data_IF_202855541406
#
_entry.id   IF_202855541406
#
_cell.length_a   1.000
_cell.length_b   1.000
_cell.length_c   1.000
_cell.angle_alpha   90.00
_cell.angle_beta   90.00
_cell.angle_gamma   90.00
#
_symmetry.space_group_name_H-M   'P 1'
#
loop_
_entity.id
_entity.type
_entity.pdbx_description
1 polymer ?
#
# COMPACT_ATOMS: atom_id res chain seq x y z
N UNK A 1 21.35 -7.17 64.00
CA UNK A 1 22.00 -7.75 63.00
C UNK A 1 21.23 -6.73 61.70
N UNK A 2 22.31 -5.43 61.38
CA UNK A 2 21.66 -4.66 60.66
C UNK A 2 21.55 -5.82 59.18
N UNK A 3 20.36 -5.43 58.62
CA UNK A 3 20.29 -6.07 57.19
C UNK A 3 21.06 -5.37 55.85
N UNK A 4 22.36 -5.37 55.80
CA UNK A 4 22.37 -4.62 54.25
C UNK A 4 21.74 -4.85 53.46
N UNK A 5 20.77 -4.09 52.89
CA UNK A 5 20.12 -4.05 51.92
C UNK A 5 21.04 -3.46 50.55
N UNK A 6 21.24 -4.57 49.66
CA UNK A 6 22.24 -4.95 48.16
C UNK A 6 22.06 -3.52 47.81
N UNK A 7 22.85 -2.55 47.52
CA UNK A 7 22.14 -1.10 47.01
C UNK A 7 22.13 -1.63 45.50
N UNK A 8 22.36 -2.66 45.10
CA UNK A 8 21.93 -3.54 43.61
C UNK A 8 20.08 -3.15 43.20
N UNK A 9 19.36 -3.43 44.42
CA UNK A 9 17.79 -3.50 44.70
C UNK A 9 17.61 -1.97 44.56
N UNK A 10 18.36 -0.87 44.80
CA UNK A 10 17.92 0.52 44.69
C UNK A 10 17.85 1.17 43.51
N UNK A 11 19.10 0.41 42.67
CA UNK A 11 19.36 1.28 41.82
C UNK A 11 18.50 1.56 40.30
N UNK A 12 17.40 0.15 39.91
CA UNK A 12 16.26 0.29 39.15
C UNK A 12 14.87 1.44 40.13
N UNK A 13 14.97 1.31 41.35
CA UNK A 13 14.01 2.42 41.72
C UNK A 13 14.53 4.38 41.07
N UNK A 14 16.20 4.09 41.12
CA UNK A 14 16.95 5.67 41.14
C UNK A 14 16.63 5.47 39.72
N UNK A 15 16.30 4.53 38.97
CA UNK A 15 16.65 4.50 36.94
C UNK A 15 14.94 4.69 36.92
N UNK A 16 14.18 4.64 37.83
CA UNK A 16 12.70 4.63 37.58
C UNK A 16 12.42 6.27 38.06
N UNK A 17 12.96 6.81 39.03
CA UNK A 17 12.73 7.90 39.83
C UNK A 17 13.41 9.56 38.58
N UNK A 18 14.08 9.06 38.27
CA UNK A 18 15.18 9.77 37.48
C UNK A 18 14.60 10.09 35.98
N UNK A 19 13.98 9.06 35.25
CA UNK A 19 13.17 8.65 33.81
C UNK A 19 11.86 9.44 34.58
N UNK A 20 11.00 9.13 35.49
CA UNK A 20 9.90 9.80 36.07
C UNK A 20 10.07 11.37 36.30
N UNK A 21 11.22 11.81 36.89
CA UNK A 21 11.37 13.42 37.02
C UNK A 21 11.52 14.21 35.45
N UNK A 22 12.76 13.26 34.65
CA UNK A 22 12.52 13.83 33.29
C UNK A 22 11.25 13.71 32.06
N UNK A 23 10.37 12.74 32.61
CA UNK A 23 8.96 13.38 31.86
C UNK A 23 8.65 14.45 32.41
N UNK A 24 8.48 14.42 33.88
CA UNK A 24 7.22 15.61 34.19
C UNK A 24 8.22 16.99 33.62
N UNK A 25 9.43 16.50 33.44
CA UNK A 25 10.32 18.20 33.28
C UNK A 25 10.14 18.41 32.13
N UNK A 26 10.54 17.68 30.97
CA UNK A 26 10.39 17.66 29.75
C UNK A 26 9.47 16.93 28.74
N UNK A 27 7.98 16.70 28.68
CA UNK A 27 6.96 15.83 27.94
C UNK A 27 7.87 15.86 26.47
N UNK A 28 8.28 16.84 25.85
CA UNK A 28 8.57 17.26 24.86
C UNK A 28 9.72 15.86 24.35
N UNK A 29 10.69 16.25 25.31
CA UNK A 29 11.85 15.74 25.05
C UNK A 29 11.77 14.33 25.00
N UNK A 30 10.49 13.99 26.04
CA UNK A 30 10.06 12.36 26.29
C UNK A 30 9.56 12.30 24.75
N UNK A 31 8.16 12.70 24.09
CA UNK A 31 7.99 12.80 22.40
C UNK A 31 8.93 12.17 21.60
N UNK A 32 10.09 13.20 21.74
CA UNK A 32 10.92 13.48 20.83
C UNK A 32 11.83 11.95 20.92
N UNK A 33 12.08 11.71 22.30
CA UNK A 33 12.99 10.46 22.60
C UNK A 33 11.79 9.00 21.85
N UNK A 34 10.84 9.47 22.01
CA UNK A 34 9.50 7.82 21.67
C UNK A 34 9.62 7.33 20.44
N UNK A 35 9.19 9.40 20.04
CA UNK A 35 9.47 9.29 18.05
C UNK A 35 11.00 8.61 17.57
N UNK A 36 12.28 8.96 18.51
CA UNK A 36 13.88 8.40 17.75
C UNK A 36 13.78 6.74 18.18
N UNK A 37 13.46 6.47 18.91
CA UNK A 37 12.78 4.44 19.78
C UNK A 37 12.05 4.74 18.41
N UNK A 38 10.91 4.54 18.52
CA UNK A 38 10.04 4.04 16.88
C UNK A 38 10.95 4.20 15.78
N UNK A 39 11.25 5.39 15.28
CA UNK A 39 11.93 5.47 14.16
C UNK A 39 13.09 4.68 13.69
N UNK A 40 13.86 3.87 14.73
CA UNK A 40 14.81 3.35 15.08
C UNK A 40 14.52 1.91 14.77
N UNK A 41 13.11 1.99 15.16
CA UNK A 41 12.14 0.04 15.20
C UNK A 41 11.86 0.12 14.31
N UNK A 42 11.21 1.00 13.35
CA UNK A 42 10.72 0.96 11.80
C UNK A 42 10.98 -0.11 10.85
N UNK A 43 12.79 -0.31 10.24
CA UNK A 43 13.35 -1.15 9.69
C UNK A 43 12.82 -2.74 10.40
N UNK A 44 13.11 -2.83 11.16
CA UNK A 44 12.44 -4.23 12.16
C UNK A 44 11.26 -4.35 12.17
N UNK A 45 9.76 -3.19 11.52
CA UNK A 45 8.82 -3.96 11.59
C UNK A 45 8.67 -3.56 9.72
N UNK A 46 8.99 -3.33 8.84
CA UNK A 46 9.59 -3.73 8.10
C UNK A 46 9.78 -5.44 7.39
N UNK A 47 11.01 -5.03 8.13
CA UNK A 47 11.32 -6.90 7.79
C UNK A 47 10.31 -7.65 8.28
N UNK A 48 9.76 -7.71 9.39
CA UNK A 48 8.81 -8.45 9.78
C UNK A 48 7.79 -9.04 8.91
N UNK A 49 7.29 -7.23 8.47
CA UNK A 49 5.96 -7.64 7.58
C UNK A 49 6.32 -8.07 5.83
N UNK A 50 7.31 -7.81 5.54
CA UNK A 50 8.06 -8.08 4.46
C UNK A 50 8.18 -10.02 4.53
N UNK A 51 8.96 -10.77 5.72
CA UNK A 51 9.47 -11.69 5.60
C UNK A 51 7.86 -12.40 5.99
N UNK A 52 6.86 -12.15 6.82
CA UNK A 52 5.52 -12.32 6.94
C UNK A 52 4.79 -12.61 5.80
N UNK A 53 4.84 -11.47 4.90
CA UNK A 53 4.06 -11.51 3.43
C UNK A 53 4.52 -12.62 2.61
N UNK A 54 5.85 -12.71 2.93
CA UNK A 54 6.75 -13.58 1.46
C UNK A 54 6.86 -15.47 2.19
N UNK A 55 6.47 -15.25 3.37
CA UNK A 55 6.53 -16.81 3.87
C UNK A 55 5.38 -17.54 3.81
N UNK A 56 4.39 -17.41 3.15
CA UNK A 56 3.65 -18.04 2.22
C UNK A 56 3.98 -18.66 1.27
N UNK A 57 4.68 -17.86 0.38
CA UNK A 57 5.55 -18.01 -1.08
C UNK A 57 6.57 -18.67 -0.77
N UNK A 58 7.34 -18.95 0.16
CA UNK A 58 8.60 -20.07 0.83
C UNK A 58 7.73 -20.99 1.04
N UNK A 59 6.93 -20.88 1.70
CA UNK A 59 6.33 -22.24 2.13
C UNK A 59 5.51 -23.09 1.05
N UNK A 60 5.58 -22.18 0.17
CA UNK A 60 4.97 -23.06 -0.90
C UNK A 60 5.64 -24.20 -1.83
N UNK A 61 6.71 -23.04 -1.96
CA UNK A 61 8.02 -23.88 -2.32
C UNK A 61 9.16 -24.94 -1.81
N UNK A 62 8.94 -24.97 -0.62
CA UNK A 62 9.73 -25.53 0.29
C UNK A 62 8.94 -26.90 0.44
N UNK A 63 7.50 -26.86 0.58
CA UNK A 63 6.89 -27.73 0.86
C UNK A 63 5.88 -28.64 -0.56
N UNK A 64 5.84 -28.21 -1.18
CA UNK A 64 5.17 -28.23 -2.20
C UNK A 64 6.24 -28.90 -3.70
N UNK A 65 7.22 -28.35 -4.12
CA UNK A 65 8.51 -28.51 -4.43
C UNK A 65 9.60 -28.76 -3.78
N UNK A 66 9.42 -29.29 -2.83
CA UNK A 66 10.76 -30.02 -1.96
C UNK A 66 11.95 -29.21 -2.01
N UNK A 67 11.96 -28.14 -2.31
CA UNK A 67 13.12 -26.94 -2.78
C UNK A 67 13.74 -26.68 -1.26
N UNK A 68 15.16 -26.94 -1.25
CA UNK A 68 16.24 -26.79 -0.15
C UNK A 68 15.61 -25.02 -0.11
N UNK A 69 15.75 -24.90 1.42
CA UNK A 69 15.13 -23.43 2.16
C UNK A 69 15.64 -22.50 1.46
N UNK A 70 17.19 -22.79 1.12
CA UNK A 70 18.16 -21.31 0.44
C UNK A 70 17.49 -21.06 -1.00
N UNK A 71 17.15 -22.16 -1.75
CA UNK A 71 16.71 -22.28 -3.01
C UNK A 71 15.32 -21.01 -3.13
N UNK A 72 14.98 -21.70 -2.18
CA UNK A 72 13.25 -21.27 -1.52
C UNK A 72 13.42 -19.78 -1.61
N UNK A 73 14.47 -19.59 -0.20
CA UNK A 73 14.65 -17.80 -0.55
C UNK A 73 15.01 -17.22 -1.37
N UNK A 74 15.82 -17.45 -1.79
CA UNK A 74 16.78 -16.89 -3.35
C UNK A 74 15.46 -16.82 -4.19
N UNK A 75 14.64 -17.56 -4.90
CA UNK A 75 13.50 -17.53 -6.05
C UNK A 75 12.95 -16.75 -5.43
N UNK A 76 11.97 -16.86 -3.95
CA UNK A 76 11.35 -15.93 -3.30
C UNK A 76 11.62 -14.28 -3.30
N UNK A 77 12.46 -14.66 -3.04
CA UNK A 77 13.39 -12.91 -3.21
C UNK A 77 13.38 -12.67 -4.21
N UNK A 78 13.67 -13.10 -5.41
CA UNK A 78 14.44 -12.76 -6.61
C UNK A 78 12.50 -12.16 -7.39
N UNK A 79 11.73 -13.22 -7.22
CA UNK A 79 10.41 -12.66 -7.49
C UNK A 79 10.00 -11.21 -7.11
N UNK A 80 10.13 -11.46 -5.75
CA UNK A 80 9.57 -10.05 -4.95
C UNK A 80 10.10 -9.11 -5.53
N UNK A 81 11.65 -9.08 -5.51
CA UNK A 81 12.31 -7.68 -5.71
C UNK A 81 12.12 -7.67 -7.66
N UNK A 82 11.95 -8.55 -8.20
CA UNK A 82 11.41 -8.68 -9.80
C UNK A 82 10.26 -7.92 -10.10
N UNK A 83 9.35 -7.80 -9.22
CA UNK A 83 7.97 -7.56 -9.37
C UNK A 83 7.94 -6.00 -8.87
N UNK A 84 8.66 -5.70 -7.85
CA UNK A 84 8.96 -3.89 -7.50
C UNK A 84 9.75 -3.07 -8.54
N UNK A 85 10.66 -3.96 -9.44
CA UNK A 85 11.51 -3.16 -10.33
C UNK A 85 10.90 -3.15 -11.28
N UNK A 86 9.66 -4.27 -11.98
CA UNK A 86 9.12 -4.03 -13.20
C UNK A 86 8.22 -2.72 -12.66
N UNK A 87 7.31 -3.28 -11.84
CA UNK A 87 6.05 -2.01 -11.11
C UNK A 87 7.20 -0.81 -11.18
N UNK A 88 7.88 -0.13 -10.47
CA UNK A 88 8.15 1.05 -10.22
C UNK A 88 9.73 1.14 -11.90
N UNK A 89 10.24 0.33 -12.30
CA UNK A 89 10.83 0.87 -13.83
C UNK A 89 10.09 1.01 -14.92
N UNK A 90 9.19 -0.24 -15.26
CA UNK A 90 8.77 -0.23 -16.53
C UNK A 90 6.89 0.54 -16.72
N UNK A 91 6.40 0.24 -15.24
CA UNK A 91 4.97 0.53 -14.81
C UNK A 91 4.86 1.55 -14.62
N UNK A 92 5.81 1.90 -13.55
CA UNK A 92 5.19 3.54 -13.18
C UNK A 92 5.47 4.96 -14.37
N UNK A 93 6.85 4.34 -14.64
CA UNK A 93 6.95 5.16 -15.64
C UNK A 93 5.81 5.79 -17.12
N UNK A 94 5.01 4.39 -17.47
CA UNK A 94 4.40 4.58 -17.93
C UNK A 94 3.11 5.05 -17.77
N UNK A 95 2.49 4.51 -16.82
CA UNK A 95 1.67 5.28 -15.90
C UNK A 95 1.55 6.64 -15.78
N UNK A 96 2.53 7.49 -15.54
CA UNK A 96 2.91 8.80 -15.42
C UNK A 96 2.42 9.07 -17.23
N UNK A 97 3.63 8.95 -17.89
CA UNK A 97 3.27 9.11 -19.48
C UNK A 97 1.55 9.25 -19.49
N UNK A 98 1.03 8.21 -19.78
CA UNK A 98 -0.42 8.42 -20.03
C UNK A 98 -1.46 9.23 -18.77
N UNK A 99 -1.09 9.73 -17.54
CA UNK A 99 -1.31 10.29 -16.65
C UNK A 99 -1.33 11.50 -17.49
N UNK A 100 -0.49 12.00 -18.30
CA UNK A 100 -0.04 13.38 -18.60
C UNK A 100 -0.71 13.27 -19.85
N UNK A 101 -0.68 12.09 -20.74
CA UNK A 101 -1.57 12.11 -21.96
C UNK A 101 -2.78 12.50 -21.62
N UNK A 102 -3.47 11.58 -20.57
CA UNK A 102 -4.96 12.47 -20.15
C UNK A 102 -5.39 13.64 -20.16
N UNK A 103 -4.08 14.16 -19.38
CA UNK A 103 -4.42 15.45 -18.64
C UNK A 103 -4.39 16.49 -20.15
N UNK A 104 -3.64 16.42 -21.23
CA UNK A 104 -3.12 16.87 -22.38
C UNK A 104 -4.26 16.92 -23.21
N UNK A 105 -4.95 15.94 -23.57
CA UNK A 105 -6.46 15.21 -24.65
C UNK A 105 -7.56 15.76 -23.72
N UNK A 106 -7.69 16.21 -22.61
CA UNK A 106 -8.83 16.42 -22.19
C UNK A 106 -9.45 17.87 -22.42
N UNK A 107 -8.89 18.84 -22.99
CA UNK A 107 -9.37 19.93 -23.40
C UNK A 107 -10.07 19.51 -25.07
N UNK A 108 -9.45 18.54 -25.69
CA UNK A 108 -10.02 18.33 -26.59
C UNK A 108 -11.27 16.87 -26.62
N UNK A 109 -11.27 16.40 -25.20
CA UNK A 109 -12.37 15.40 -25.28
C UNK A 109 -13.43 16.46 -24.75
N UNK A 110 -13.43 17.78 -24.10
CA UNK A 110 -14.44 18.82 -23.73
C UNK A 110 -14.79 19.13 -24.62
N UNK A 111 -14.03 19.65 -25.67
CA UNK A 111 -14.60 20.31 -26.56
C UNK A 111 -15.07 19.12 -27.75
N UNK A 112 -15.35 17.98 -28.05
CA UNK A 112 -15.82 16.86 -28.58
C UNK A 112 -17.12 16.98 -27.65
N UNK A 113 -17.10 16.60 -26.53
CA UNK A 113 -18.43 16.48 -25.43
C UNK A 113 -19.56 17.97 -26.59
N UNK A 114 -18.51 19.08 -25.91
CA UNK A 114 -19.38 20.06 -26.69
C UNK A 114 -20.09 20.53 -27.64
N UNK A 115 -19.54 19.69 -28.98
CA UNK A 115 -19.76 19.91 -30.29
C UNK A 115 -20.92 18.29 -30.13
N UNK A 116 -21.03 17.20 -29.49
CA UNK A 116 -21.80 16.38 -29.06
C UNK A 116 -22.85 16.72 -28.86
N UNK A 117 -23.05 17.35 -27.32
CA UNK A 117 -23.98 18.32 -27.15
C UNK A 117 -24.61 19.28 -27.36
N UNK A 118 -24.13 20.34 -28.45
CA UNK A 118 -24.20 20.94 -29.76
C UNK A 118 -24.88 20.34 -30.73
N UNK A 119 -24.54 19.31 -31.29
CA UNK A 119 -24.84 18.28 -32.35
C UNK A 119 -26.36 18.08 -32.31
N UNK A 120 -26.48 17.48 -30.80
CA UNK A 120 -27.75 16.49 -30.25
C UNK A 120 -28.90 16.88 -29.68
N UNK A 121 -28.15 18.07 -29.10
CA UNK A 121 -29.45 18.84 -27.79
C UNK A 121 -30.15 20.42 -28.73
N UNK A 122 -30.11 20.47 -30.46
CA UNK A 122 -31.10 21.36 -31.22
C UNK A 122 -31.94 19.99 -31.39
N UNK A 123 -32.45 18.78 -31.09
CA UNK A 123 -33.46 17.77 -31.17
C UNK A 123 -34.26 17.83 -30.11
N UNK A 124 -33.61 18.17 -28.91
CA UNK A 124 -34.40 18.69 -27.16
C UNK A 124 -34.96 19.52 -27.23
N UNK A 125 -34.17 20.69 -27.78
CA UNK A 125 -34.42 21.91 -27.39
C UNK A 125 -35.68 23.07 -27.92
N UNK A 126 -35.83 22.13 -29.34
CA UNK A 126 -37.82 22.34 -29.62
C UNK A 126 -38.42 22.25 -29.02
N UNK A 127 -37.88 21.63 -27.61
CA UNK A 127 -39.10 21.52 -26.55
C UNK A 127 -38.73 22.22 -24.95
N UNK A 128 -37.98 22.81 -24.55
CA UNK A 128 -37.55 23.32 -23.46
C UNK A 128 -36.56 24.60 -23.97
N UNK A 129 -36.82 25.84 -23.87
CA UNK A 129 -36.36 27.22 -23.93
C UNK A 129 -35.84 27.58 -22.72
N UNK A 130 -34.57 27.23 -21.73
CA UNK A 130 -33.73 27.05 -20.80
C UNK A 130 -32.54 26.98 -20.92
N UNK A 131 -31.90 27.90 -21.71
CA UNK A 131 -30.28 28.04 -21.92
C UNK A 131 -29.16 26.74 -20.60
N UNK A 132 -29.88 25.80 -21.34
CA UNK A 132 -29.22 24.73 -20.26
C UNK A 132 -28.08 24.30 -21.07
N UNK A 133 -27.88 24.46 -22.21
CA UNK A 133 -26.58 24.40 -23.28
C UNK A 133 -25.31 25.26 -22.63
N UNK A 134 -25.45 26.16 -22.66
CA UNK A 134 -24.56 27.57 -21.79
C UNK A 134 -23.96 27.09 -20.52
N UNK A 135 -25.52 26.62 -19.25
CA UNK A 135 -24.57 26.19 -18.49
C UNK A 135 -23.77 24.83 -18.73
N UNK A 136 -24.55 24.21 -19.50
CA UNK A 136 -23.72 22.44 -19.18
C UNK A 136 -22.24 22.62 -19.94
N UNK A 137 -22.07 23.43 -20.99
CA UNK A 137 -20.41 23.99 -21.40
C UNK A 137 -19.95 24.45 -20.11
N UNK A 138 -20.60 25.82 -19.38
CA UNK A 138 -19.18 26.22 -18.61
C UNK A 138 -19.15 25.29 -17.36
N UNK A 139 -19.85 24.19 -17.11
CA UNK A 139 -19.63 23.27 -15.85
C UNK A 139 -18.63 21.91 -16.68
N UNK A 140 -18.98 21.59 -17.97
CA UNK A 140 -17.54 20.89 -18.46
C UNK A 140 -16.26 21.30 -18.58
N UNK A 141 -16.39 22.38 -19.09
CA UNK A 141 -15.02 23.27 -19.29
C UNK A 141 -14.24 23.63 -17.73
N UNK A 142 -15.17 23.83 -16.85
CA UNK A 142 -14.48 24.04 -15.48
C UNK A 142 -14.16 22.95 -14.46
N UNK A 143 -14.84 21.56 -15.11
CA UNK A 143 -14.71 19.86 -14.32
C UNK A 143 -13.09 20.02 -15.47
N UNK A 144 -13.20 20.12 -16.66
CA UNK A 144 -11.99 19.92 -17.18
C UNK A 144 -10.83 20.13 -16.73
N UNK A 145 -10.89 21.85 -16.31
CA UNK A 145 -9.76 22.79 -15.94
C UNK A 145 -9.49 21.78 -14.45
N UNK A 146 -10.66 21.93 -13.29
CA UNK A 146 -10.40 21.05 -12.44
C UNK A 146 -9.50 19.73 -12.11
N UNK A 147 -10.03 19.21 -12.96
CA UNK A 147 -9.70 17.27 -13.26
C UNK A 147 -8.22 17.27 -13.34
N UNK A 148 -8.00 18.10 -14.58
CA UNK A 148 -6.80 18.62 -15.45
C UNK A 148 -5.37 19.42 -14.29
N UNK A 149 -6.01 19.86 -13.43
CA UNK A 149 -4.95 20.76 -12.47
C UNK A 149 -5.14 19.72 -11.09
N UNK A 150 -6.18 18.94 -10.68
CA UNK A 150 -6.11 18.02 -9.85
C UNK A 150 -4.85 17.10 -10.09
N UNK A 151 -5.42 16.23 -11.53
CA UNK A 151 -4.27 15.50 -12.13
C UNK A 151 -2.13 15.88 -11.92
N UNK A 152 -2.09 17.24 -12.31
CA UNK A 152 -1.10 17.82 -12.27
C UNK A 152 -0.64 18.03 -11.08
N UNK A 153 -1.39 18.56 -10.07
CA UNK A 153 -0.83 18.39 -8.97
C UNK A 153 -0.33 16.89 -7.94
N UNK A 154 -1.22 15.94 -8.34
CA UNK A 154 -1.08 14.77 -8.03
C UNK A 154 0.44 14.27 -8.39
N UNK A 155 0.67 14.59 -9.94
CA UNK A 155 1.68 14.12 -10.67
C UNK A 155 3.07 15.16 -9.95
N UNK A 156 3.02 16.34 -9.93
CA UNK A 156 3.59 16.81 -8.85
C UNK A 156 4.08 16.11 -7.60
N UNK A 157 2.78 15.94 -6.88
CA UNK A 157 3.35 15.67 -5.76
C UNK A 157 3.88 14.27 -5.10
N UNK A 158 3.43 13.55 -6.49
CA UNK A 158 4.39 11.94 -6.58
C UNK A 158 6.25 11.96 -6.60
N UNK A 159 5.84 12.96 -8.04
CA UNK A 159 7.37 13.21 -8.24
C UNK A 159 8.11 13.44 -7.25
N UNK A 160 7.72 14.52 -6.59
CA UNK A 160 8.60 15.19 -5.47
C UNK A 160 8.44 14.43 -4.36
N UNK A 161 7.74 13.43 -3.70
CA UNK A 161 7.62 11.89 -2.94
C UNK A 161 8.71 10.77 -3.39
N UNK A 162 9.05 10.72 -4.33
CA UNK A 162 9.80 10.22 -5.22
C UNK A 162 11.34 10.77 -4.99
N UNK A 163 11.30 11.53 -5.10
CA UNK A 163 12.71 12.76 -4.55
C UNK A 163 13.18 12.85 -3.75
N UNK A 164 12.08 13.11 -3.13
CA UNK A 164 12.45 13.27 -1.08
C UNK A 164 12.39 11.46 -0.38
N UNK A 165 12.20 10.43 -1.19
CA UNK A 165 12.43 8.99 -0.63
C UNK A 165 13.67 8.50 -0.11
N UNK A 166 14.62 9.35 -0.58
CA UNK A 166 15.80 8.55 -0.06
C UNK A 166 15.68 8.01 1.29
N UNK A 167 15.69 8.83 2.30
CA UNK A 167 15.76 8.66 3.73
C UNK A 167 14.86 7.16 4.00
N UNK A 168 13.49 6.83 3.92
CA UNK A 168 13.00 6.22 4.01
C UNK A 168 13.04 4.78 2.75
N UNK A 169 13.55 4.93 1.85
CA UNK A 169 14.20 4.14 0.92
C UNK A 169 15.33 2.93 1.29
N UNK A 170 16.54 4.04 1.96
CA UNK A 170 17.59 3.33 2.85
C UNK A 170 16.55 2.82 4.09
N UNK A 171 16.10 3.19 4.77
CA UNK A 171 15.14 2.36 5.93
C UNK A 171 14.41 0.81 4.97
N UNK A 172 13.83 1.07 4.15
CA UNK A 172 12.72 0.06 3.33
C UNK A 172 14.41 -0.99 3.19
N UNK A 173 15.36 -0.49 2.55
CA UNK A 173 16.47 -1.60 2.11
C UNK A 173 16.97 -1.79 3.45
N UNK A 174 17.48 -1.39 4.53
CA UNK A 174 17.53 -2.09 5.65
C UNK A 174 16.32 -3.41 6.06
N UNK A 175 15.29 -2.82 6.19
CA UNK A 175 14.37 -3.83 6.30
C UNK A 175 14.27 -4.94 5.93
N UNK A 176 14.56 -4.84 4.41
CA UNK A 176 14.32 -6.17 3.48
C UNK A 176 15.87 -6.82 3.61
N UNK A 177 16.87 -6.46 4.20
CA UNK A 177 18.03 -7.37 4.43
C UNK A 177 18.06 -7.84 6.03
N UNK A 178 17.38 -7.38 6.52
CA UNK A 178 16.81 -8.22 7.74
C UNK A 178 15.54 -9.10 7.30
N UNK A 179 14.51 -8.93 6.81
CA UNK A 179 13.46 -9.46 6.66
C UNK A 179 14.40 -11.01 5.77
N UNK A 180 15.39 -11.08 5.28
CA UNK A 180 16.06 -11.97 4.87
C UNK A 180 16.59 -12.79 5.54
N UNK A 181 16.95 -12.42 6.75
CA UNK A 181 17.80 -13.12 7.60
C UNK A 181 16.73 -13.75 8.86
N UNK A 182 15.26 -12.96 8.96
CA UNK A 182 14.13 -13.04 9.56
C UNK A 182 13.38 -14.51 9.10
N UNK A 183 13.55 -14.88 7.79
CA UNK A 183 12.82 -15.76 6.95
C UNK A 183 13.85 -16.72 6.72
N UNK A 184 14.75 -16.38 6.04
CA UNK A 184 15.93 -17.62 6.86
C UNK A 184 16.24 -18.52 8.30
N UNK A 185 16.06 -17.90 9.14
CA UNK A 185 16.08 -18.26 10.26
C UNK A 185 14.65 -18.53 11.28
N UNK A 186 13.05 -18.19 10.72
CA UNK A 186 11.81 -17.75 11.37
C UNK A 186 11.80 -19.46 11.98
N UNK A 187 12.23 -20.43 12.35
CA UNK A 187 12.41 -21.18 13.57
C UNK A 187 12.83 -20.77 14.85
N UNK A 188 14.31 -20.48 14.41
CA UNK A 188 14.98 -19.68 15.28
C UNK A 188 14.27 -18.59 16.26
N UNK A 189 14.53 -17.74 15.66
CA UNK A 189 13.28 -16.78 16.19
C UNK A 189 11.84 -17.22 16.57
N UNK A 190 11.15 -18.17 16.23
CA UNK A 190 9.60 -18.55 16.90
C UNK A 190 10.45 -19.12 18.21
N UNK A 191 11.12 -20.06 18.33
CA UNK A 191 11.76 -20.95 19.25
C UNK A 191 12.28 -19.71 20.24
N UNK A 192 12.81 -18.82 20.17
CA UNK A 192 13.45 -17.16 21.40
C UNK A 192 12.30 -16.99 21.64
N UNK A 193 11.17 -16.78 20.90
CA UNK A 193 9.58 -15.98 21.33
C UNK A 193 9.26 -16.83 22.45
N UNK A 194 8.97 -18.11 21.64
CA UNK A 194 8.52 -19.25 22.67
C UNK A 194 9.38 -19.18 24.32
N UNK A 195 10.56 -19.09 23.56
CA UNK A 195 10.98 -19.14 25.41
C UNK A 195 10.97 -18.20 26.09
N UNK A 196 10.75 -16.90 25.33
CA UNK A 196 10.67 -15.82 26.24
C UNK A 196 9.44 -15.71 27.20
N UNK A 197 8.71 -16.03 26.18
CA UNK A 197 6.60 -16.48 26.52
C UNK A 197 6.65 -16.81 27.80
N UNK A 198 7.63 -18.45 28.15
CA UNK A 198 7.63 -18.72 28.72
C UNK A 198 8.34 -18.54 30.29
N UNK A 199 9.28 -17.79 29.46
CA UNK A 199 10.11 -17.53 31.35
C UNK A 199 8.93 -16.06 31.59
N UNK A 200 8.37 -15.41 31.02
CA UNK A 200 7.34 -13.85 31.81
C UNK A 200 6.02 -14.70 32.17
N UNK A 201 5.73 -15.65 31.53
CA UNK A 201 3.95 -15.60 31.75
C UNK A 201 3.87 -17.68 32.04
N UNK A 202 5.14 -17.83 32.64
CA UNK A 202 4.41 -19.31 33.26
C UNK A 202 4.29 -20.58 31.81
N UNK A 203 4.66 -21.86 31.94
CA UNK A 203 3.85 -22.58 31.32
C UNK A 203 2.97 -22.84 31.01
N UNK A 204 1.81 -22.74 31.48
CA UNK A 204 -0.24 -22.96 31.74
C UNK A 204 -0.24 -21.81 30.81
N UNK A 205 -0.05 -20.20 31.49
CA UNK A 205 -0.17 -19.28 30.50
C UNK A 205 0.33 -18.97 28.68
N UNK A 206 1.94 -19.29 28.78
CA UNK A 206 2.01 -19.61 27.70
C UNK A 206 0.82 -20.50 26.32
N UNK A 207 0.63 -21.52 27.00
CA UNK A 207 -0.08 -22.57 26.03
C UNK A 207 -1.32 -21.40 25.70
N UNK A 208 -2.24 -20.77 26.01
CA UNK A 208 -3.26 -20.19 25.70
C UNK A 208 -2.50 -18.90 24.41
N UNK A 209 -1.44 -18.64 24.68
CA UNK A 209 -0.75 -17.62 24.08
C UNK A 209 -0.43 -18.02 22.48
N UNK A 210 0.55 -19.53 22.71
CA UNK A 210 0.42 -20.31 21.71
C UNK A 210 -0.48 -20.15 20.57
N UNK A 211 -1.19 -20.73 21.17
CA UNK A 211 -2.81 -21.28 20.60
C UNK A 211 -3.03 -19.96 19.65
N UNK A 212 -3.43 -18.92 20.19
CA UNK A 212 -3.30 -17.97 19.97
C UNK A 212 -2.63 -17.34 18.59
N UNK A 213 -1.64 -17.67 19.04
CA UNK A 213 -0.63 -17.13 18.19
C UNK A 213 -0.66 -17.95 16.75
N UNK A 214 -0.60 -19.12 16.72
CA UNK A 214 -0.80 -20.06 15.71
C UNK A 214 -2.14 -19.90 14.99
N UNK A 215 -3.56 -19.49 15.69
CA UNK A 215 -4.48 -19.15 14.93
C UNK A 215 -4.59 -17.97 14.21
N UNK A 216 -3.84 -16.97 15.11
CA UNK A 216 -3.79 -15.55 14.07
C UNK A 216 -2.66 -15.95 12.80
N UNK A 217 -1.89 -16.57 12.98
CA UNK A 217 -0.74 -16.96 11.85
C UNK A 217 -1.74 -17.79 11.03
N UNK A 218 -2.72 -18.55 10.90
CA UNK A 218 -3.52 -19.36 10.27
C UNK A 218 -3.87 -18.29 9.31
N UNK A 219 -5.32 -17.47 9.95
CA UNK A 219 -6.27 -16.99 9.52
C UNK A 219 -5.47 -15.44 8.60
N UNK A 220 -4.26 -14.82 8.94
CA UNK A 220 -3.44 -13.91 8.79
C UNK A 220 -2.32 -14.23 7.37
N UNK A 221 -1.88 -15.19 7.32
CA UNK A 221 -1.52 -15.81 6.40
C UNK A 221 -2.38 -16.46 5.27
N UNK A 222 -3.71 -17.56 5.45
CA UNK A 222 -4.88 -17.50 4.34
C UNK A 222 -5.40 -16.36 3.90
N UNK A 223 -5.88 -15.31 4.45
CA UNK A 223 -5.82 -14.17 4.10
C UNK A 223 -5.29 -13.18 3.20
N UNK A 224 -3.72 -13.07 3.79
CA UNK A 224 -2.97 -12.30 2.81
C UNK A 224 -3.08 -13.29 1.22
N UNK A 225 -2.63 -14.47 1.59
CA UNK A 225 -2.52 -15.29 -0.03
C UNK A 225 -4.07 -15.33 -1.15
N UNK A 226 -5.41 -15.54 -0.12
CA UNK A 226 -6.17 -14.78 -0.69
C UNK A 226 -6.61 -13.64 -1.56
N UNK A 227 -6.08 -12.37 -0.72
CA UNK A 227 -6.20 -11.30 -1.29
C UNK A 227 -5.38 -11.18 -2.26
N UNK A 228 -4.40 -11.55 -2.62
CA UNK A 228 -3.08 -11.60 -3.64
C UNK A 228 -4.24 -12.23 -4.62
N UNK A 229 -4.54 -13.49 -4.59
CA UNK A 229 -5.50 -13.95 -5.32
C UNK A 229 -6.20 -13.51 -6.06
N UNK A 230 -7.22 -12.77 -5.35
CA UNK A 230 -8.61 -12.12 -5.49
C UNK A 230 -8.28 -10.64 -6.13
N UNK A 231 -7.05 -9.87 -6.03
CA UNK A 231 -6.47 -8.99 -6.80
C UNK A 231 -5.85 -9.14 -7.80
N UNK A 232 -5.30 -10.27 -7.64
CA UNK A 232 -4.87 -10.93 -9.58
C UNK A 232 -5.82 -10.92 -10.47
N UNK A 233 -6.81 -11.83 -9.85
CA UNK A 233 -8.23 -11.59 -10.62
C UNK A 233 -8.87 -10.69 -11.21
N UNK A 234 -9.23 -9.88 -10.32
CA UNK A 234 -9.72 -8.39 -10.38
C UNK A 234 -9.08 -7.80 -11.15
N UNK A 235 -7.37 -7.69 -11.10
CA UNK A 235 -6.57 -7.18 -12.05
C UNK A 235 -6.82 -7.16 -13.43
N UNK A 236 -6.88 -8.56 -13.67
CA UNK A 236 -6.68 -9.36 -15.08
C UNK A 236 -8.36 -9.44 -15.47
N UNK A 237 -9.01 -9.26 -14.94
CA UNK A 237 -10.65 -9.21 -15.32
C UNK A 237 -10.53 -7.81 -16.35
N UNK A 238 -10.30 -7.20 -15.08
CA UNK A 238 -10.39 -5.64 -15.97
C UNK A 238 -9.44 -5.29 -16.93
N UNK A 239 -8.62 -5.88 -17.08
CA UNK A 239 -7.42 -5.58 -18.37
C UNK A 239 -7.90 -6.02 -18.82
N UNK A 240 -8.78 -7.61 -19.75
CA UNK A 240 -9.34 -7.82 -20.57
C UNK A 240 -10.75 -7.37 -20.63
N UNK A 241 -11.08 -6.81 -19.55
CA UNK A 241 -13.26 -6.18 -19.85
C UNK A 241 -12.42 -4.75 -20.86
N UNK A 242 -11.40 -4.10 -20.48
CA UNK A 242 -10.83 -2.80 -20.89
C UNK A 242 -10.31 -3.01 -22.47
N UNK A 243 -9.87 -4.17 -22.74
CA UNK A 243 -8.61 -4.39 -23.62
C UNK A 243 -10.34 -4.59 -24.66
N UNK A 244 -11.15 -5.19 -24.77
CA UNK A 244 -12.33 -5.50 -25.56
C UNK A 244 -13.18 -5.12 -25.89
N UNK A 245 -13.28 -3.71 -25.02
CA UNK A 245 -13.53 -2.16 -24.75
C UNK A 245 -13.07 -1.26 -25.40
N UNK A 246 -11.58 -1.82 -25.97
CA UNK A 246 -10.73 -0.93 -26.77
C UNK A 246 -10.66 0.51 -25.70
N UNK A 247 -10.39 0.74 -24.82
CA UNK A 247 -10.51 1.40 -23.56
C UNK A 247 -8.96 1.88 -23.43
N UNK A 248 -8.85 3.24 -23.85
CA UNK A 248 -7.86 4.07 -23.93
C UNK A 248 -6.97 3.93 -22.13
N UNK A 249 -5.78 3.52 -22.06
CA UNK A 249 -4.93 3.50 -20.83
C UNK A 249 -5.42 2.29 -20.01
N UNK A 250 -5.76 1.18 -20.84
CA UNK A 250 -6.21 -0.38 -20.34
C UNK A 250 -4.89 -0.78 -19.11
N UNK A 251 -3.98 -1.02 -19.94
CA UNK A 251 -2.99 -1.32 -18.87
C UNK A 251 -2.79 -0.87 -17.37
N UNK A 252 -3.32 0.56 -17.67
CA UNK A 252 -3.08 1.05 -16.11
C UNK A 252 -3.79 1.15 -15.40
N UNK A 253 -5.07 1.35 -15.91
CA UNK A 253 -6.48 1.18 -15.29
C UNK A 253 -6.32 -0.08 -14.55
N UNK A 254 -5.94 -1.26 -14.71
CA UNK A 254 -6.38 -2.31 -14.56
C UNK A 254 -5.14 -3.00 -13.48
N UNK A 255 -4.10 -2.37 -13.94
CA UNK A 255 -3.16 -2.70 -12.87
C UNK A 255 -2.98 -1.52 -11.55
N UNK A 256 -3.73 -0.07 -11.59
CA UNK A 256 -4.24 0.42 -10.77
C UNK A 256 -5.54 -0.39 -9.57
N UNK A 257 -6.41 -0.81 -10.26
CA UNK A 257 -7.22 -1.48 -9.74
C UNK A 257 -6.83 -2.65 -8.76
N UNK A 258 -6.02 -3.97 -9.72
CA UNK A 258 -5.38 -4.94 -9.55
C UNK A 258 -4.73 -4.36 -8.21
N UNK A 259 -3.58 -3.60 -8.03
CA UNK A 259 -2.88 -3.26 -7.30
C UNK A 259 -4.20 -2.45 -5.70
N UNK A 260 -4.53 -1.59 -5.85
CA UNK A 260 -5.50 -0.93 -5.12
C UNK A 260 -6.70 -2.37 -4.15
N UNK A 261 -6.78 -3.09 -5.56
CA UNK A 261 -8.16 -4.17 -4.59
C UNK A 261 -7.12 -5.31 -3.52
N UNK A 262 -6.07 -5.08 -3.83
CA UNK A 262 -5.21 -5.37 -2.34
C UNK A 262 -5.59 -4.87 -0.96
N UNK A 263 -6.03 -4.31 -1.00
CA UNK A 263 -5.94 -2.67 0.03
C UNK A 263 -7.71 -2.94 0.35
N UNK A 264 -8.47 -3.75 1.14
CA UNK A 264 -9.94 -3.65 1.10
C UNK A 264 -10.67 -1.81 0.90
N UNK A 265 -11.45 -1.61 0.16
CA UNK A 265 -12.54 -0.64 0.15
C UNK A 265 -11.51 0.68 -0.84
N UNK A 266 -10.73 0.10 -0.94
CA UNK A 266 -9.66 1.28 -2.32
C UNK A 266 -9.76 0.92 -3.95
N UNK A 267 -9.88 -0.44 -3.62
CA UNK A 267 -10.10 -1.23 -4.86
C UNK A 267 -11.41 -0.54 -5.68
N UNK A 268 -12.29 -0.74 -5.65
CA UNK A 268 -13.48 -0.42 -5.99
C UNK A 268 -13.79 1.34 -6.48
N UNK A 269 -13.22 2.04 -5.23
CA UNK A 269 -13.41 3.73 -4.99
C UNK A 269 -12.04 3.91 -6.59
N UNK A 270 -11.63 3.60 -6.08
CA UNK A 270 -10.67 3.97 -7.38
C UNK A 270 -10.93 3.52 -8.73
N UNK A 271 -11.22 3.07 -9.19
CA UNK A 271 -11.80 1.76 -9.95
C UNK A 271 -12.86 2.64 -10.61
N UNK A 272 -13.87 3.29 -9.52
CA UNK A 272 -15.03 3.84 -10.17
C UNK A 272 -14.45 5.65 -10.18
N UNK A 273 -13.63 5.97 -10.09
CA UNK A 273 -12.87 7.45 -10.23
C UNK A 273 -12.26 7.05 -11.66
N UNK A 274 -11.77 6.60 -11.75
CA UNK A 274 -10.93 6.05 -13.03
C UNK A 274 -11.57 5.57 -14.29
N UNK A 275 -12.81 4.91 -14.07
CA UNK A 275 -13.83 4.61 -15.02
C UNK A 275 -14.84 5.83 -15.54
N UNK A 276 -15.35 6.58 -14.32
CA UNK A 276 -16.29 7.12 -14.41
C UNK A 276 -15.37 8.67 -15.52
N UNK A 277 -13.95 8.87 -15.16
CA UNK A 277 -13.33 9.96 -15.74
C UNK A 277 -13.39 9.69 -16.91
N UNK A 278 -12.92 8.28 -17.69
CA UNK A 278 -12.88 7.62 -19.05
C UNK A 278 -13.94 7.49 -19.78
N UNK A 279 -15.25 7.38 -19.08
CA UNK A 279 -16.60 7.09 -19.39
C UNK A 279 -16.94 8.49 -20.09
N UNK A 280 -16.75 9.68 -19.41
CA UNK A 280 -17.13 11.06 -19.56
C UNK A 280 -16.78 11.70 -20.62
N UNK A 281 -15.50 11.47 -20.43
CA UNK A 281 -14.78 11.89 -21.97
C UNK A 281 -14.36 10.82 -22.80
N UNK A 282 -14.83 9.83 -23.08
CA UNK A 282 -15.15 8.91 -24.19
C UNK A 282 -16.25 8.64 -25.05
N UNK A 283 -17.56 8.73 -23.93
CA UNK A 283 -18.73 8.84 -24.79
C UNK A 283 -19.98 9.18 -23.47
N UNK A 284 -20.34 10.11 -23.36
CA UNK A 284 -21.29 11.16 -22.54
C UNK A 284 -22.47 9.96 -22.21
N UNK A 285 -22.87 8.95 -22.95
CA UNK A 285 -24.21 8.23 -23.33
C UNK A 285 -24.25 6.98 -22.52
N UNK A 286 -22.91 6.83 -21.74
CA UNK A 286 -22.63 5.10 -21.09
C UNK A 286 -21.84 5.91 -20.34
N UNK A 287 -21.95 7.17 -19.76
CA UNK A 287 -21.38 7.37 -18.46
C UNK A 287 -22.71 6.81 -17.16
#
# INVERSE_FOLDING_TARGET
MKKKIPYIKILPLLIISFICYKIIDNPKALLKGLKYLFSMLLPFIWAFGIAYFLNPLMRYFENKWKWKRYLSLIVVYAIFIGAIAFTIGIMAPKTIENAKQIVKEMPQYAEQTEKFINDKLPKFEKSSDTGISAQLQKNVNGFAEKAGNFINEKLKAFATKIISFTSGFIKFIIGLLISIYMLKDKEKFTEGTKRIIRALFGEEKSKGIFAFGAEADKIFSRYIVGKFIDSSIIGVLCFVGLSILKAPYTAIISMVVGITNMIPYFGPFIGMVFGVIIVIFSSPIMA
#
